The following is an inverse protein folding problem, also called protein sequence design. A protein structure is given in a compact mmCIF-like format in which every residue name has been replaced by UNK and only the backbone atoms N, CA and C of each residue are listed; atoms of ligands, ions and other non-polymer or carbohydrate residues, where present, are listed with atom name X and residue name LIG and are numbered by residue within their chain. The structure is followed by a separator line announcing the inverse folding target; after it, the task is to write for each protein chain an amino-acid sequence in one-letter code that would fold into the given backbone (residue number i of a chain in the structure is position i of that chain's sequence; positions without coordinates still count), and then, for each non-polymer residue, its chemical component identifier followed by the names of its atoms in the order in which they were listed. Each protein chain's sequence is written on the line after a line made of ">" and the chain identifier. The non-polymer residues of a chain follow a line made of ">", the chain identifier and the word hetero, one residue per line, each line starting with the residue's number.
data_IF_183148904043
#
_entry.id   IF_183148904043
#
_cell.length_a   1.000
_cell.length_b   1.000
_cell.length_c   1.000
_cell.angle_alpha   90.00
_cell.angle_beta   90.00
_cell.angle_gamma   90.00
#
_symmetry.space_group_name_H-M   'P 1'
#
loop_
_entity.id
_entity.type
_entity.pdbx_description
1 polymer ?
#
# COMPACT_ATOMS: atom_id res chain seq x y z
N UNK A 1 1.15 1.38 3.24
CA UNK A 1 -0.63 1.36 2.06
C UNK A 1 -1.74 1.95 3.10
N UNK A 2 -1.93 2.17 3.73
CA UNK A 2 -2.84 2.75 4.13
C UNK A 2 -3.41 4.30 4.04
N UNK A 3 -1.69 4.68 4.43
CA UNK A 3 -2.15 6.40 3.77
C UNK A 3 -2.38 6.52 1.96
N UNK A 4 -1.76 5.42 1.17
CA UNK A 4 -2.22 5.57 -0.21
C UNK A 4 -3.61 5.60 -0.48
N UNK A 5 -4.51 4.78 0.55
CA UNK A 5 -5.71 3.86 -0.16
C UNK A 5 -6.61 5.59 0.59
N UNK A 6 -6.09 6.23 1.65
CA UNK A 6 -6.60 7.12 2.71
C UNK A 6 -6.79 7.97 1.58
N UNK A 7 -5.82 8.59 0.89
CA UNK A 7 -5.29 9.45 0.23
C UNK A 7 -6.03 9.71 -1.12
N UNK A 8 -7.06 8.39 -1.81
CA UNK A 8 -7.74 8.55 -2.92
C UNK A 8 -8.55 9.74 -3.35
N UNK A 9 -9.21 10.84 -2.30
CA UNK A 9 -9.87 11.49 -2.62
C UNK A 9 -9.39 12.68 -1.63
N UNK A 10 -7.74 12.78 -1.58
CA UNK A 10 -6.55 14.26 -1.88
C UNK A 10 -5.71 14.27 -2.52
N UNK A 11 -6.23 14.74 -3.53
CA UNK A 11 -4.87 14.68 -5.29
C UNK A 11 -4.09 15.54 -4.31
N UNK A 12 -2.49 14.94 -4.94
CA UNK A 12 -1.94 16.07 -4.25
C UNK A 12 -1.45 15.87 -3.28
N UNK A 13 -1.72 15.39 -2.29
CA UNK A 13 -1.55 15.05 -0.60
C UNK A 13 -1.51 13.35 -0.29
N UNK A 14 -0.86 13.26 0.49
CA UNK A 14 -0.50 12.46 1.41
C UNK A 14 -1.06 12.23 3.06
N UNK A 15 -2.35 11.70 3.19
CA UNK A 15 -2.61 11.44 4.31
C UNK A 15 -2.64 10.43 5.36
N UNK A 16 -1.88 11.01 6.64
CA UNK A 16 -0.99 10.26 7.67
C UNK A 16 -2.57 9.71 8.47
N UNK A 17 -1.70 8.63 9.45
CA UNK A 17 -3.39 8.39 10.48
C UNK A 17 -3.61 8.75 11.16
N UNK A 18 -2.98 10.00 11.74
CA UNK A 18 -3.29 10.88 12.75
C UNK A 18 -4.35 12.44 11.54
N UNK A 19 -4.83 11.89 10.87
CA UNK A 19 -5.24 13.37 9.91
C UNK A 19 -4.41 14.15 9.67
N UNK A 20 -3.02 14.40 9.74
CA UNK A 20 -2.09 14.67 9.57
C UNK A 20 -1.74 14.65 7.46
N UNK A 21 -1.45 15.75 6.97
CA UNK A 21 -1.14 15.56 5.44
C UNK A 21 0.37 16.14 4.99
N UNK A 22 0.56 15.22 4.13
CA UNK A 22 1.78 15.75 3.67
C UNK A 22 1.59 16.17 2.08
N UNK A 23 2.48 17.22 1.41
CA UNK A 23 2.06 17.96 0.53
C UNK A 23 3.76 17.52 -0.30
N UNK A 24 3.87 17.45 -1.48
CA UNK A 24 5.43 17.66 -2.11
C UNK A 24 6.18 18.47 -1.76
N UNK A 25 5.87 19.71 -1.54
CA UNK A 25 6.35 21.11 -1.32
C UNK A 25 7.08 20.51 0.14
N UNK A 26 6.13 20.23 1.29
CA UNK A 26 6.85 19.89 2.78
C UNK A 26 7.61 18.65 2.42
N UNK A 27 7.57 17.80 1.69
CA UNK A 27 7.90 16.52 1.44
C UNK A 27 10.22 17.25 1.01
N UNK A 28 9.69 17.62 0.20
CA UNK A 28 11.08 18.33 -0.47
C UNK A 28 11.76 19.11 0.80
N UNK A 29 11.13 20.03 1.55
CA UNK A 29 12.02 20.29 2.90
C UNK A 29 12.30 19.56 3.82
N UNK A 30 11.43 17.83 4.16
CA UNK A 30 12.16 16.95 4.87
C UNK A 30 12.22 16.20 4.31
N UNK A 31 13.02 16.07 3.40
CA UNK A 31 14.14 15.26 2.47
C UNK A 31 13.10 13.54 2.42
N UNK A 32 12.23 13.75 2.02
CA UNK A 32 10.81 12.79 2.03
C UNK A 32 10.19 12.58 0.76
N UNK A 33 11.33 13.78 -0.21
CA UNK A 33 10.34 13.95 -1.88
C UNK A 33 10.27 12.45 -2.65
N UNK A 34 11.26 11.53 -2.34
CA UNK A 34 11.13 10.31 -3.21
C UNK A 34 10.06 9.02 -2.56
N UNK A 35 10.32 9.31 -1.42
CA UNK A 35 8.79 9.13 -0.97
C UNK A 35 7.74 8.86 -1.09
N UNK A 36 7.30 10.24 -1.15
CA UNK A 36 5.73 10.97 -1.57
C UNK A 36 5.96 11.12 -3.11
N UNK A 37 6.28 11.57 -3.45
CA UNK A 37 6.12 11.22 -4.70
C UNK A 37 5.56 9.63 -5.22
N UNK A 38 6.59 8.86 -5.33
CA UNK A 38 6.20 7.09 -5.15
C UNK A 38 4.42 7.18 -4.73
N UNK A 39 4.75 7.67 -3.26
CA UNK A 39 3.33 7.45 -2.57
C UNK A 39 2.01 8.00 -3.45
N UNK A 40 2.35 9.24 -3.91
CA UNK A 40 1.07 10.04 -4.93
C UNK A 40 0.89 9.04 -6.22
N UNK A 41 1.94 9.06 -6.90
CA UNK A 41 1.54 8.04 -7.73
C UNK A 41 1.16 6.50 -7.54
N UNK A 42 1.27 5.99 -6.46
CA UNK A 42 0.98 4.87 -5.79
C UNK A 42 -1.11 5.40 -6.47
N UNK A 43 -1.16 6.30 -5.13
CA UNK A 43 -2.23 6.48 -4.55
C UNK A 43 -2.89 6.80 -6.60
N UNK A 44 -2.97 7.55 -7.20
CA UNK A 44 -2.80 7.93 -8.61
C UNK A 44 -3.24 6.39 -9.37
N UNK A 45 -2.58 5.55 -9.32
CA UNK A 45 -3.36 4.27 -9.48
C UNK A 45 -4.29 3.59 -9.09
N UNK A 46 -4.52 4.04 -7.72
CA UNK A 46 -5.63 2.93 -7.04
C UNK A 46 -7.26 4.40 -7.17
N UNK A 47 -6.93 5.23 -7.47
CA UNK A 47 -7.89 6.16 -8.01
C UNK A 47 -8.25 5.84 -9.55
N UNK A 48 -7.32 5.52 -10.09
CA UNK A 48 -7.62 5.10 -11.95
C UNK A 48 -8.04 4.45 -11.98
N UNK A 49 -7.77 2.84 -11.37
CA UNK A 49 -8.98 1.45 -11.06
C UNK A 49 -9.75 1.96 -9.93
N UNK A 50 -10.19 2.77 -9.82
CA UNK A 50 -11.41 2.93 -8.88
C UNK A 50 -11.78 1.29 -7.67
N UNK A 51 -10.10 1.62 -7.07
CA UNK A 51 -10.34 0.69 -5.69
C UNK A 51 -11.26 0.85 -4.90
N UNK A 52 -12.05 -0.25 -4.77
CA UNK A 52 -13.14 -0.18 -3.57
C UNK A 52 -12.21 -0.80 -2.21
N UNK A 53 -12.82 -0.87 -1.07
CA UNK A 53 -12.45 -1.46 0.28
C UNK A 53 -12.29 -2.81 -0.11
N UNK A 54 -13.18 -3.27 -0.59
CA UNK A 54 -12.94 -5.16 0.04
C UNK A 54 -12.04 -5.31 -1.65
N UNK A 55 -11.73 -5.05 -2.78
CA UNK A 55 -10.00 -5.53 -3.16
C UNK A 55 -8.83 -4.37 -3.01
N UNK A 56 -9.46 -3.08 -2.11
CA UNK A 56 -8.50 -2.84 -1.56
C UNK A 56 -7.63 -3.96 -0.44
N UNK A 57 -8.51 -4.52 0.75
CA UNK A 57 -8.34 -4.99 1.57
C UNK A 57 -7.68 -6.48 1.25
N UNK A 58 -7.94 -7.06 0.12
CA UNK A 58 -7.81 -8.74 -0.34
C UNK A 58 -6.40 -8.27 -0.74
N UNK A 59 -6.06 -6.98 -1.61
CA UNK A 59 -4.34 -6.84 -1.77
C UNK A 59 -3.68 -6.83 -0.94
N UNK A 60 -4.28 -6.27 0.60
CA UNK A 60 -3.43 -6.52 1.89
C UNK A 60 -2.96 -7.94 2.03
N UNK A 61 -4.64 -8.95 1.99
CA UNK A 61 -4.10 -10.16 2.16
C UNK A 61 -3.08 -10.92 1.37
N UNK A 62 -3.05 -10.44 0.05
CA UNK A 62 -2.12 -11.14 -0.76
C UNK A 62 -0.30 -10.85 -0.60
N UNK A 63 -0.86 -9.12 -0.19
CA UNK A 63 0.88 -8.43 0.26
C UNK A 63 1.33 -9.47 1.69
N UNK A 64 0.95 -9.53 2.37
CA UNK A 64 0.98 -10.20 3.80
C UNK A 64 1.13 -11.71 3.59
N UNK A 65 0.35 -12.49 2.56
CA UNK A 65 0.77 -13.74 2.13
C UNK A 65 2.13 -14.37 1.57
N UNK A 66 2.00 -12.82 0.98
CA UNK A 66 3.59 -12.66 0.10
C UNK A 66 5.12 -12.40 0.78
N UNK A 67 4.81 -11.98 1.89
CA UNK A 67 6.20 -11.84 2.56
C UNK A 67 6.86 -13.07 2.96
N UNK A 68 7.98 -13.06 1.96
CA UNK A 68 9.21 -14.12 2.47
C UNK A 68 9.69 -13.87 3.51
N UNK A 69 8.60 -14.34 5.07
CA UNK A 69 9.01 -14.81 6.31
C UNK A 69 10.29 -16.30 6.10
N UNK A 70 11.53 -16.24 6.21
CA UNK A 70 12.43 -17.17 6.23
C UNK A 70 11.43 -18.30 7.26
N UNK A 71 11.11 -18.10 8.36
CA UNK A 71 10.79 -18.94 9.13
C UNK A 71 9.21 -19.51 9.52
N UNK A 72 8.74 -19.60 8.11
CA UNK A 72 7.23 -19.96 8.29
C UNK A 72 7.38 -21.78 8.85
N UNK A 73 6.29 -22.05 9.66
CA UNK A 73 5.90 -23.13 10.30
C UNK A 73 5.36 -24.14 9.50
N UNK A 74 4.76 -23.60 8.60
CA UNK A 74 3.27 -23.95 7.06
C UNK A 74 3.35 -23.17 6.25
N UNK A 75 4.28 -23.33 5.86
CA UNK A 75 4.77 -22.57 4.43
C UNK A 75 3.79 -22.72 3.19
N UNK A 76 3.15 -24.43 3.51
CA UNK A 76 2.03 -24.72 2.16
C UNK A 76 0.83 -24.09 2.55
N UNK A 77 0.74 -23.64 4.18
CA UNK A 77 -0.71 -23.36 4.37
C UNK A 77 -1.20 -21.71 4.07
N UNK A 78 0.32 -21.52 3.82
CA UNK A 78 0.03 -20.01 3.96
C UNK A 78 -0.04 -19.24 2.29
N UNK A 79 0.43 -20.44 1.35
CA UNK A 79 0.62 -20.63 -0.38
C UNK A 79 -0.63 -20.98 -0.37
N UNK A 80 -2.04 -21.88 0.02
CA UNK A 80 -2.96 -22.23 -0.37
C UNK A 80 -3.60 -21.37 0.26
N UNK A 81 -3.78 -20.35 1.53
CA UNK A 81 -4.28 -18.89 1.89
C UNK A 81 -4.53 -18.00 1.02
N UNK A 82 -2.84 -18.16 0.03
CA UNK A 82 -3.04 -16.60 -0.90
C UNK A 82 -3.67 -17.50 -2.42
N UNK A 83 -3.62 -18.83 -2.41
CA UNK A 83 -4.52 -19.19 -3.84
C UNK A 83 -6.12 -18.75 -3.58
N UNK A 84 -6.56 -19.22 -2.52
CA UNK A 84 -7.69 -18.73 -1.91
C UNK A 84 -7.96 -17.10 -1.90
N UNK A 85 -7.54 -16.34 -1.34
CA UNK A 85 -7.57 -15.09 -1.71
C UNK A 85 -7.46 -14.58 -2.98
N UNK A 86 -6.84 -15.23 -3.72
CA UNK A 86 -6.63 -14.18 -5.29
C UNK A 86 -8.27 -14.82 -6.15
N UNK A 87 -8.16 -16.49 -5.73
CA UNK A 87 -9.41 -16.87 -6.25
C UNK A 87 -10.91 -16.14 -5.77
N UNK A 88 -10.81 -15.86 -4.52
CA UNK A 88 -12.15 -14.81 -3.98
C UNK A 88 -11.96 -13.13 -4.83
N UNK A 89 -10.69 -12.63 -4.64
CA UNK A 89 -10.84 -11.35 -5.63
C UNK A 89 -11.10 -11.38 -7.16
N UNK A 90 -10.71 -12.60 -7.94
CA UNK A 90 -10.97 -12.86 -8.89
C UNK A 90 -12.62 -12.38 -8.97
N UNK A 91 -13.64 -13.87 -8.54
CA UNK A 91 -14.65 -14.07 -8.70
C UNK A 91 -15.33 -12.53 -8.24
N UNK A 92 -14.94 -11.98 -7.00
CA UNK A 92 -15.57 -10.66 -6.26
C UNK A 92 -15.13 -9.44 -7.97
N UNK A 93 -14.32 -9.39 -8.47
CA UNK A 93 -14.20 -8.45 -9.96
C UNK A 93 -14.95 -8.84 -10.61
N UNK A 94 -15.37 -10.13 -10.77
CA UNK A 94 -15.87 -10.89 -12.29
C UNK A 94 -17.54 -10.33 -11.84
N UNK A 95 -17.90 -10.84 -10.61
CA UNK A 95 -19.23 -10.35 -10.44
C UNK A 95 -19.55 -8.97 -10.35
N UNK A 96 -19.04 -8.12 -9.34
CA UNK A 96 -19.05 -6.93 -9.12
C UNK A 96 -18.99 -5.53 -10.78
N UNK A 97 -17.99 -5.80 -11.04
CA UNK A 97 -17.68 -4.97 -12.32
C UNK A 97 -17.33 -5.71 -13.47
N UNK A 98 -18.26 -6.48 -13.99
CA UNK A 98 -19.02 -7.58 -15.45
C UNK A 98 -18.17 -6.45 -16.62
N UNK A 99 -18.10 -5.38 -16.74
CA UNK A 99 -17.84 -3.84 -17.81
C UNK A 99 -16.45 -4.38 -17.79
N UNK A 100 -15.57 -4.63 -16.73
CA UNK A 100 -14.15 -4.68 -16.48
C UNK A 100 -13.82 -5.40 -16.21
N UNK A 101 -13.83 -6.88 -17.15
CA UNK A 101 -12.92 -8.31 -17.13
C UNK A 101 -11.45 -8.43 -16.51
N UNK A 102 -10.95 -6.92 -16.94
CA UNK A 102 -9.03 -6.67 -16.91
C UNK A 102 -8.91 -6.37 -15.47
N UNK A 103 -10.03 -6.14 -14.46
CA UNK A 103 -9.67 -5.65 -13.19
C UNK A 103 -8.85 -6.37 -12.43
N UNK A 104 -9.00 -7.81 -12.44
CA UNK A 104 -8.45 -8.66 -11.39
C UNK A 104 -6.85 -8.38 -11.86
N UNK A 105 -6.51 -8.60 -13.37
CA UNK A 105 -5.10 -8.19 -13.79
C UNK A 105 -4.51 -7.35 -13.31
N UNK A 106 -5.28 -6.15 -14.16
CA UNK A 106 -4.76 -5.02 -13.15
C UNK A 106 -4.24 -4.29 -11.86
N UNK A 107 -5.76 -5.11 -10.89
CA UNK A 107 -4.89 -5.08 -9.69
C UNK A 107 -3.95 -5.84 -8.81
N UNK A 108 -3.71 -6.80 -9.65
CA UNK A 108 -2.44 -7.75 -9.49
C UNK A 108 -0.87 -7.05 -9.91
N UNK A 109 -1.23 -6.28 -11.31
CA UNK A 109 0.08 -5.80 -11.44
C UNK A 109 0.46 -4.45 -10.50
N UNK A 110 -0.55 -3.76 -9.92
CA UNK A 110 -0.07 -3.04 -8.53
C UNK A 110 0.33 -3.69 -7.27
N UNK A 111 0.65 -4.98 -7.22
CA UNK A 111 1.19 -5.54 -5.67
C UNK A 111 2.86 -5.70 -5.61
N UNK A 112 3.17 -5.40 -6.86
CA UNK A 112 4.59 -5.16 -6.54
C UNK A 112 5.26 -3.84 -6.30
N UNK A 113 4.36 -2.82 -6.62
CA UNK A 113 4.26 -1.16 -6.76
C UNK A 113 4.08 -1.12 -5.38
N UNK A 114 3.01 -1.45 -5.05
CA UNK A 114 2.77 -1.56 -3.79
C UNK A 114 4.25 -2.06 -2.43
N UNK A 115 4.12 -3.51 -2.70
CA UNK A 115 5.35 -3.87 -1.79
C UNK A 115 6.68 -3.17 -1.99
N UNK A 116 6.85 -2.43 -2.61
CA UNK A 116 8.42 -1.50 -3.03
C UNK A 116 8.09 -0.14 -2.49
N UNK A 117 6.82 0.49 -2.53
CA UNK A 117 6.00 1.43 -1.97
C UNK A 117 6.32 1.29 0.03
N UNK A 118 5.99 0.15 0.06
CA UNK A 118 6.16 -0.11 1.57
C UNK A 118 7.57 0.01 2.09
N UNK A 119 8.11 -1.01 1.60
CA UNK A 119 9.85 -1.50 1.77
C UNK A 119 10.61 0.06 2.02
N UNK A 120 10.18 1.19 0.73
CA UNK A 120 11.11 2.78 1.00
C UNK A 120 10.49 3.02 2.10
N UNK A 121 9.62 3.18 2.82
CA UNK A 121 8.95 3.95 3.52
C UNK A 121 9.34 3.18 5.19
N UNK A 122 9.98 1.71 5.66
CA UNK A 122 10.71 0.94 6.19
C UNK A 122 12.05 1.57 6.17
N UNK A 123 13.27 1.66 5.39
CA UNK A 123 13.83 2.38 4.94
C UNK A 123 14.48 3.40 5.47
N UNK A 124 13.37 4.65 5.19
CA UNK A 124 13.14 5.64 5.77
C UNK A 124 13.55 6.18 7.16
N UNK A 125 12.64 5.60 7.61
CA UNK A 125 12.51 5.13 8.95
C UNK A 125 13.73 4.80 9.84
N UNK A 126 14.75 3.69 8.91
CA UNK A 126 15.94 3.41 9.69
C UNK A 126 16.74 3.73 9.78
N UNK A 127 16.96 4.87 8.43
CA UNK A 127 17.93 5.74 8.11
C UNK A 127 17.83 6.94 9.13
N UNK A 128 16.53 7.43 8.99
CA UNK A 128 16.38 8.41 10.28
C UNK A 128 16.61 8.54 11.69
N UNK A 129 16.17 7.18 11.48
CA UNK A 129 16.60 6.78 13.34
C UNK A 129 18.35 7.06 13.62
N UNK A 130 19.26 6.99 12.59
CA UNK A 130 20.40 6.85 12.87
C UNK A 130 21.01 8.58 13.55
N UNK A 131 19.83 9.89 12.80
CA UNK A 131 20.13 10.85 12.64
C UNK A 131 19.61 11.67 13.64
N UNK A 132 18.99 11.41 14.78
CA UNK A 132 18.41 11.49 15.77
C UNK A 132 17.06 12.50 15.71
N UNK A 133 16.88 12.43 14.19
CA UNK A 133 15.65 13.68 13.25
C UNK A 133 14.06 13.43 13.86
N UNK A 134 13.08 13.78 14.10
CA UNK A 134 11.81 13.50 14.94
C UNK A 134 11.08 12.59 13.88
N UNK A 135 11.14 11.59 14.88
CA UNK A 135 10.26 9.88 13.79
C UNK A 135 9.05 10.16 13.73
N UNK A 136 8.13 11.25 14.53
CA UNK A 136 7.20 11.21 14.42
C UNK A 136 6.12 10.94 12.98
N UNK A 137 6.40 11.96 12.19
CA UNK A 137 5.68 11.63 11.03
C UNK A 137 5.77 10.36 10.14
N UNK A 138 7.22 9.81 10.09
CA UNK A 138 7.44 8.61 9.51
C UNK A 138 6.71 7.30 10.65
N UNK A 139 6.77 7.57 11.80
CA UNK A 139 6.21 6.06 12.66
C UNK A 139 4.40 6.64 12.24
N UNK A 140 4.00 7.61 11.91
CA UNK A 140 2.45 8.21 11.47
C UNK A 140 2.37 7.44 10.22
N UNK A 141 3.41 7.54 8.96
CA UNK A 141 2.83 6.43 8.23
C UNK A 141 3.24 5.30 8.33
N UNK A 142 3.32 4.62 8.93
CA UNK A 142 3.59 3.52 9.57
C UNK A 142 2.79 2.68 10.04
N UNK A 143 2.10 3.46 11.36
CA UNK A 143 0.46 3.01 12.43
C UNK A 143 -0.31 2.97 11.28
N UNK A 144 -0.49 1.51 10.53
CA UNK A 144 -2.11 1.06 9.87
C UNK A 144 -2.33 0.87 11.75
N UNK A 145 -3.54 1.69 11.94
CA UNK A 145 -4.74 1.38 12.77
C UNK A 145 -5.42 0.82 12.20
N UNK A 146 -5.73 -0.95 12.71
CA UNK A 146 -6.74 -1.96 12.37
C UNK A 146 -7.94 -1.48 12.10
#
# INVERSE_FOLDING_TARGET
>A
FSCCYRSIDTPGEIKMSQGKKISLAQAKSSGLQACIERMLNMTENLRRLRVDRYEYVAMKVIVLLQSDTSELHEPVKVRECQEKALQALQAYTLAHYPDTPSKFGELLLRIPDLQKTCQLGKEMLTIKSRDGGDFNLLMELLRGEH
#
